data_IF_846080954954
#
_entry.id   IF_846080954954
#
_cell.length_a   1.000
_cell.length_b   1.000
_cell.length_c   1.000
_cell.angle_alpha   90.00
_cell.angle_beta   90.00
_cell.angle_gamma   90.00
#
_symmetry.space_group_name_H-M   'P 1'
#
loop_
_entity.id
_entity.type
_entity.pdbx_description
1 polymer ?
#
# COMPACT_ATOMS: atom_id res chain seq x y z
N UNK A 1 12.30 2.64 16.50
CA UNK A 1 12.11 3.98 15.08
C UNK A 1 12.94 3.16 13.89
N UNK A 2 14.47 3.37 14.25
CA UNK A 2 15.08 2.80 13.20
C UNK A 2 15.19 1.55 12.37
N UNK A 3 14.96 0.54 13.43
CA UNK A 3 14.82 -0.63 12.16
C UNK A 3 12.80 -0.98 11.52
N UNK A 4 12.27 0.41 11.67
CA UNK A 4 10.78 0.08 10.69
C UNK A 4 11.22 1.34 9.72
N UNK A 5 12.18 2.36 9.78
CA UNK A 5 12.40 2.76 8.53
C UNK A 5 12.81 2.31 7.50
N UNK A 6 12.97 1.19 7.34
CA UNK A 6 13.57 0.02 6.04
C UNK A 6 11.78 -0.05 5.49
N UNK A 7 11.04 0.04 6.14
CA UNK A 7 9.50 -0.37 5.38
C UNK A 7 9.28 1.39 4.81
N UNK A 8 9.44 2.27 5.09
CA UNK A 8 9.40 3.63 4.83
C UNK A 8 10.28 3.81 3.71
N UNK A 9 11.76 3.40 3.62
CA UNK A 9 12.52 3.58 2.10
C UNK A 9 11.97 2.67 1.10
N UNK A 10 11.27 1.63 1.05
CA UNK A 10 11.20 0.37 0.14
C UNK A 10 9.39 1.22 -0.24
N UNK A 11 8.76 2.31 0.49
CA UNK A 11 7.57 2.66 -0.37
C UNK A 11 8.04 3.70 -0.90
N UNK A 12 9.40 4.80 -0.43
CA UNK A 12 9.96 5.48 -1.10
C UNK A 12 10.46 5.69 -2.31
N UNK A 13 10.90 4.13 -2.22
CA UNK A 13 11.88 3.82 -3.49
C UNK A 13 10.61 3.05 -4.21
N UNK A 14 9.44 2.73 -4.30
CA UNK A 14 8.30 1.78 -4.56
C UNK A 14 7.82 3.38 -5.53
N UNK A 15 7.71 4.62 -5.06
CA UNK A 15 6.74 5.74 -5.39
C UNK A 15 7.87 6.49 -6.78
N UNK A 16 9.38 6.02 -6.67
CA UNK A 16 10.27 5.92 -7.76
C UNK A 16 10.31 5.41 -8.57
N UNK A 17 9.80 4.01 -8.27
CA UNK A 17 9.43 3.20 -10.12
C UNK A 17 8.31 3.72 -10.69
N UNK A 18 7.64 4.45 -10.46
CA UNK A 18 6.49 5.27 -10.99
C UNK A 18 7.14 6.47 -11.69
N UNK A 19 8.47 6.93 -11.51
CA UNK A 19 8.97 8.17 -11.97
C UNK A 19 8.30 9.06 -11.07
N UNK A 20 7.60 9.11 -9.80
CA UNK A 20 7.32 10.47 -9.41
C UNK A 20 8.17 10.82 -8.43
N UNK A 21 8.06 11.85 -8.30
CA UNK A 21 8.99 12.25 -6.43
C UNK A 21 8.10 12.44 -5.07
N UNK A 22 8.66 11.19 -4.44
CA UNK A 22 7.89 11.03 -3.41
C UNK A 22 8.16 12.52 -2.22
N UNK A 23 7.44 12.40 -1.39
CA UNK A 23 7.59 13.57 -0.07
C UNK A 23 7.05 12.33 1.23
N UNK A 24 7.17 12.81 2.66
CA UNK A 24 6.23 11.75 3.89
C UNK A 24 6.28 13.53 4.48
N UNK A 25 4.73 12.86 4.78
CA UNK A 25 3.97 13.04 6.05
C UNK A 25 4.18 12.18 7.18
N UNK A 26 4.69 13.14 8.44
CA UNK A 26 4.92 12.39 9.47
C UNK A 26 3.59 12.97 10.52
N UNK A 27 2.77 11.93 11.15
CA UNK A 27 1.69 12.51 11.54
C UNK A 27 2.16 12.74 13.22
N UNK A 28 2.04 13.49 13.79
CA UNK A 28 2.84 14.09 15.23
C UNK A 28 1.72 13.01 16.72
N UNK A 29 1.78 12.55 16.89
CA UNK A 29 1.46 12.02 18.36
C UNK A 29 1.90 12.45 19.54
N UNK A 30 0.85 12.50 20.88
CA UNK A 30 1.67 12.69 22.10
C UNK A 30 2.65 12.11 22.79
N UNK A 31 2.92 11.14 22.13
CA UNK A 31 3.79 10.16 23.08
C UNK A 31 5.35 10.30 22.52
N UNK A 32 5.41 10.70 20.68
CA UNK A 32 6.51 10.95 20.08
C UNK A 32 7.02 12.10 20.57
N UNK A 33 9.02 11.56 20.63
CA UNK A 33 9.94 12.56 20.61
C UNK A 33 10.40 13.33 19.72
N UNK A 34 11.04 14.32 20.40
CA UNK A 34 11.47 15.97 19.21
C UNK A 34 12.85 14.49 18.59
N UNK A 35 13.60 13.57 19.05
CA UNK A 35 13.98 12.69 18.81
C UNK A 35 14.20 11.53 17.83
N UNK A 36 13.13 10.80 17.69
CA UNK A 36 12.39 10.11 16.83
C UNK A 36 11.65 10.93 15.56
N UNK A 37 11.12 11.93 15.86
CA UNK A 37 10.95 12.67 14.56
C UNK A 37 12.31 13.02 14.09
N UNK A 38 12.90 13.45 14.49
CA UNK A 38 14.40 13.73 14.07
C UNK A 38 15.00 12.76 13.39
N UNK A 39 15.18 11.75 13.96
CA UNK A 39 15.20 10.46 13.02
C UNK A 39 15.26 10.18 12.21
N UNK A 40 13.56 10.15 11.31
CA UNK A 40 12.86 10.06 10.35
C UNK A 40 12.65 11.23 9.23
N UNK A 41 13.16 12.57 9.97
CA UNK A 41 13.54 13.57 8.83
C UNK A 41 15.08 12.91 8.15
N UNK A 42 15.72 12.80 8.75
CA UNK A 42 17.18 12.77 8.78
C UNK A 42 17.26 11.53 8.00
N UNK A 43 16.50 10.51 8.14
CA UNK A 43 16.38 9.30 7.02
C UNK A 43 16.06 9.76 5.71
N UNK A 44 14.59 10.64 5.67
CA UNK A 44 14.47 10.99 4.69
C UNK A 44 15.32 12.03 3.62
N UNK A 45 15.83 12.62 4.40
CA UNK A 45 16.99 13.43 4.00
C UNK A 45 18.15 12.57 3.45
N UNK A 46 18.57 11.97 3.60
CA UNK A 46 19.31 10.69 3.30
C UNK A 46 18.81 10.29 1.69
N UNK A 47 17.82 10.37 1.98
CA UNK A 47 16.85 9.31 0.83
C UNK A 47 16.77 10.59 -0.46
N UNK A 48 16.96 11.64 -0.12
CA UNK A 48 17.01 12.85 -0.76
C UNK A 48 15.63 13.36 -1.02
N UNK A 49 14.56 13.08 -0.11
CA UNK A 49 13.11 13.20 -0.12
C UNK A 49 12.49 14.41 1.48
N UNK A 50 11.92 15.11 1.28
CA UNK A 50 10.98 16.10 2.12
C UNK A 50 10.27 15.71 2.74
N UNK A 51 10.63 15.37 4.77
CA UNK A 51 9.60 14.73 5.79
C UNK A 51 9.39 15.59 6.36
N UNK A 52 7.62 16.00 6.28
CA UNK A 52 6.97 17.19 7.28
C UNK A 52 5.88 16.19 8.33
N UNK A 53 6.19 16.81 9.36
CA UNK A 53 5.64 16.72 10.21
C UNK A 53 4.08 17.52 10.30
N UNK A 54 3.17 16.68 10.69
CA UNK A 54 1.71 17.28 10.91
C UNK A 54 0.53 17.18 11.95
N UNK A 55 0.61 18.11 12.69
CA UNK A 55 -0.40 17.95 13.77
C UNK A 55 -2.05 18.27 13.75
N UNK A 56 -2.47 17.89 12.41
CA UNK A 56 -3.47 18.33 11.82
C UNK A 56 -4.97 17.62 12.54
N UNK A 57 -4.58 16.34 13.28
CA UNK A 57 -5.56 15.87 13.78
C UNK A 57 -5.76 16.70 15.61
N UNK A 58 -5.40 17.40 15.84
CA UNK A 58 -5.36 18.32 17.28
C UNK A 58 -5.63 20.26 16.68
N UNK A 59 -4.78 20.46 15.36
CA UNK A 59 -5.15 21.94 15.12
C UNK A 59 -5.96 22.24 13.80
N UNK A 60 -6.42 20.65 13.29
CA UNK A 60 -6.98 20.68 11.96
C UNK A 60 -6.30 21.62 10.96
N UNK A 61 -6.83 22.43 9.99
CA UNK A 61 -5.92 22.42 8.86
C UNK A 61 -5.15 23.56 8.86
N UNK A 62 -4.99 24.19 10.44
CA UNK A 62 -3.52 24.96 10.89
C UNK A 62 -2.51 24.04 11.02
N UNK A 63 -2.72 22.88 11.14
CA UNK A 63 -1.68 21.68 11.79
C UNK A 63 -0.92 21.38 10.40
N UNK A 64 -1.54 21.22 9.32
CA UNK A 64 -1.57 20.45 7.91
C UNK A 64 -0.74 21.86 7.13
N UNK A 65 -0.49 22.78 7.53
CA UNK A 65 -0.08 24.11 6.63
C UNK A 65 1.16 23.86 5.90
N UNK A 66 1.70 23.72 6.62
CA UNK A 66 3.78 23.59 6.30
C UNK A 66 3.70 22.17 5.30
N UNK A 67 2.99 20.92 5.76
CA UNK A 67 2.44 19.90 4.94
C UNK A 67 2.27 20.23 3.38
N UNK A 68 1.12 21.26 3.61
CA UNK A 68 0.27 21.91 2.01
C UNK A 68 1.67 22.46 1.33
N UNK A 69 2.16 23.73 2.05
CA UNK A 69 3.42 24.78 1.38
C UNK A 69 4.43 23.57 1.16
N UNK A 70 4.85 22.68 1.43
CA UNK A 70 5.79 21.72 0.55
C UNK A 70 5.48 20.73 -0.12
N UNK A 71 4.19 20.69 -0.20
CA UNK A 71 3.62 19.67 -1.52
C UNK A 71 3.20 20.40 -2.68
N UNK A 72 3.31 21.72 -2.40
CA UNK A 72 3.31 22.80 -3.39
C UNK A 72 4.35 22.93 -3.93
N UNK A 73 5.66 22.79 -3.44
CA UNK A 73 7.01 23.62 -3.76
C UNK A 73 7.69 22.08 -4.17
N UNK A 74 7.04 20.92 -3.56
CA UNK A 74 7.63 19.08 -4.49
C UNK A 74 6.95 19.34 -5.73
N UNK A 75 5.91 19.88 -6.05
CA UNK A 75 5.19 19.70 -7.14
C UNK A 75 5.65 20.93 -7.99
N UNK A 76 5.90 21.69 -7.75
CA UNK A 76 6.58 23.35 -8.48
C UNK A 76 7.64 22.95 -9.13
N UNK A 77 8.75 22.14 -8.62
CA UNK A 77 10.37 22.12 -8.49
C UNK A 77 10.47 20.43 -9.12
N UNK A 78 9.83 19.51 -8.99
CA UNK A 78 9.92 18.35 -9.05
C UNK A 78 9.90 18.12 -10.66
N UNK A 79 10.34 17.19 -11.51
CA UNK A 79 10.38 16.98 -12.78
C UNK A 79 9.55 15.20 -12.52
N UNK A 80 8.22 15.40 -13.08
CA UNK A 80 7.48 14.15 -13.04
C UNK A 80 7.79 13.66 -14.45
N UNK A 81 8.02 11.78 -14.36
CA UNK A 81 7.99 10.98 -15.66
C UNK A 81 7.17 10.06 -15.74
N UNK A 82 6.23 10.34 -15.42
CA UNK A 82 5.00 9.09 -14.76
C UNK A 82 4.60 7.89 -16.12
N UNK A 83 5.18 6.83 -15.66
CA UNK A 83 4.99 5.74 -16.07
C UNK A 83 4.44 4.77 -15.28
N UNK A 84 3.33 3.38 -15.60
CA UNK A 84 3.36 2.57 -15.29
C UNK A 84 4.41 1.55 -15.17
N UNK A 85 4.00 0.51 -13.62
CA UNK A 85 5.68 -0.39 -13.71
C UNK A 85 5.95 -1.51 -14.61
N UNK A 86 4.84 -1.64 -15.25
CA UNK A 86 4.78 -2.25 -16.44
C UNK A 86 4.11 -2.09 -17.98
N UNK A 87 4.55 -2.08 -19.23
CA UNK A 87 3.64 -2.25 -20.13
C UNK A 87 2.12 -3.20 -20.01
N UNK A 88 1.16 -2.72 -20.87
CA UNK A 88 0.54 -3.40 -21.27
C UNK A 88 0.45 -4.76 -22.07
N UNK A 89 1.43 -4.87 -23.19
CA UNK A 89 1.57 -6.08 -23.74
C UNK A 89 2.70 -7.19 -23.23
N UNK A 90 2.94 -6.67 -21.90
CA UNK A 90 3.90 -7.97 -21.12
C UNK A 90 2.81 -8.97 -20.48
N UNK A 91 3.18 -10.32 -20.54
CA UNK A 91 2.60 -11.49 -20.42
C UNK A 91 2.40 -11.49 -18.62
N UNK A 92 0.87 -12.03 -18.65
CA UNK A 92 0.24 -11.81 -17.42
C UNK A 92 1.28 -12.51 -16.59
N UNK A 93 1.69 -13.71 -16.22
CA UNK A 93 2.77 -13.42 -15.64
C UNK A 93 3.86 -13.13 -14.90
N UNK A 94 4.20 -12.36 -16.25
CA UNK A 94 5.38 -11.29 -15.73
C UNK A 94 4.94 -10.01 -14.90
N UNK A 95 3.87 -9.51 -15.67
CA UNK A 95 3.08 -8.29 -15.03
C UNK A 95 2.71 -8.76 -13.18
N UNK A 96 2.69 -10.24 -12.78
CA UNK A 96 2.42 -10.29 -11.74
C UNK A 96 3.79 -10.60 -11.02
N UNK A 97 4.88 -11.90 -11.87
CA UNK A 97 6.34 -11.11 -11.20
C UNK A 97 7.00 -10.09 -10.76
N UNK A 98 6.43 -8.72 -11.51
CA UNK A 98 7.34 -7.13 -12.14
C UNK A 98 7.07 -6.84 -10.88
N UNK A 99 5.45 -7.03 -10.49
CA UNK A 99 5.35 -6.43 -9.04
C UNK A 99 5.54 -7.06 -7.73
N UNK A 100 5.70 -8.15 -7.61
CA UNK A 100 6.29 -9.06 -6.62
C UNK A 100 7.82 -8.45 -6.53
N UNK A 101 8.60 -8.96 -7.41
CA UNK A 101 10.47 -8.55 -7.14
C UNK A 101 10.50 -6.78 -7.28
N UNK A 102 9.63 -6.38 -8.12
CA UNK A 102 9.81 -4.55 -8.10
C UNK A 102 9.76 -4.07 -6.73
N UNK A 103 8.24 -4.15 -6.38
CA UNK A 103 7.74 -3.59 -5.20
C UNK A 103 7.48 -3.99 -3.96
N UNK A 104 7.46 -6.03 -3.73
CA UNK A 104 7.23 -6.59 -2.83
C UNK A 104 8.69 -6.73 -2.13
N UNK A 105 9.77 -6.94 -3.15
CA UNK A 105 11.50 -7.54 -2.93
C UNK A 105 11.22 -8.68 -2.79
N UNK A 106 10.69 -9.25 -3.10
CA UNK A 106 10.66 -10.71 -3.29
C UNK A 106 11.50 -11.40 -4.48
N UNK A 107 11.88 -12.73 -4.23
CA UNK A 107 12.42 -13.36 -5.28
C UNK A 107 11.71 -13.70 -6.74
N UNK A 108 11.10 -14.13 -6.22
CA UNK A 108 10.02 -14.44 -7.27
C UNK A 108 8.71 -14.94 -7.21
N UNK A 109 7.65 -15.59 -8.04
CA UNK A 109 6.15 -15.71 -7.72
C UNK A 109 5.87 -17.36 -7.98
N UNK A 110 5.41 -18.36 -7.00
CA UNK A 110 5.22 -19.61 -7.30
C UNK A 110 3.36 -19.80 -7.21
N UNK A 111 2.88 -20.75 -8.23
CA UNK A 111 1.86 -20.99 -8.37
C UNK A 111 1.73 -22.54 -8.81
N UNK A 112 0.84 -23.04 -8.78
CA UNK A 112 0.31 -24.65 -9.01
C UNK A 112 0.42 -24.45 -10.30
N UNK A 113 1.08 -25.79 -10.90
CA UNK A 113 0.21 -26.21 -12.81
C UNK A 113 -0.98 -25.81 -13.01
N UNK A 114 -1.84 -26.12 -12.34
CA UNK A 114 -3.04 -25.54 -12.05
C UNK A 114 -3.55 -23.96 -12.40
N UNK A 115 -3.29 -23.12 -11.57
CA UNK A 115 -2.92 -22.15 -11.70
C UNK A 115 -2.76 -21.06 -12.88
N UNK A 116 -1.38 -21.58 -13.12
CA UNK A 116 -0.38 -21.12 -14.39
C UNK A 116 -1.28 -21.78 -15.72
N UNK A 117 -2.20 -22.68 -16.02
CA UNK A 117 -2.34 -23.20 -16.96
C UNK A 117 -3.73 -21.70 -16.79
N UNK A 118 -4.37 -21.86 -15.75
CA UNK A 118 -5.74 -21.02 -15.92
C UNK A 118 -5.07 -19.23 -16.40
N UNK A 119 -3.94 -18.77 -15.63
CA UNK A 119 -3.36 -17.39 -16.45
C UNK A 119 -2.93 -17.40 -17.79
N UNK A 120 -2.42 -18.60 -18.56
CA UNK A 120 -1.88 -18.80 -19.87
C UNK A 120 -3.38 -19.01 -20.48
N UNK A 121 -4.13 -19.54 -20.02
CA UNK A 121 -5.76 -19.10 -20.57
C UNK A 121 -6.03 -18.14 -20.49
N UNK A 122 -5.80 -16.96 -19.64
CA UNK A 122 -6.27 -15.53 -20.18
C UNK A 122 -5.34 -14.91 -20.63
N UNK A 123 -4.18 -15.30 -21.30
CA UNK A 123 -3.31 -14.79 -21.82
C UNK A 123 -3.79 -13.82 -23.26
N UNK A 124 -4.37 -15.32 -23.81
CA UNK A 124 -4.99 -14.78 -24.75
C UNK A 124 -5.63 -13.60 -25.06
N UNK A 125 -6.86 -13.59 -24.51
CA UNK A 125 -8.25 -12.78 -24.35
C UNK A 125 -7.96 -11.35 -23.92
N UNK A 126 -7.50 -11.70 -22.40
CA UNK A 126 -7.43 -10.71 -21.25
C UNK A 126 -5.63 -10.42 -21.10
N UNK A 127 -5.05 -10.67 -22.17
CA UNK A 127 -3.25 -10.27 -21.98
C UNK A 127 -3.00 -9.23 -21.33
N UNK A 128 -3.77 -8.11 -21.84
CA UNK A 128 -3.30 -6.71 -21.52
C UNK A 128 -4.03 -6.28 -20.35
N UNK A 129 -4.89 -6.69 -19.62
CA UNK A 129 -5.31 -6.10 -18.62
C UNK A 129 -3.97 -6.33 -17.58
N UNK A 130 -4.09 -5.15 -16.33
CA UNK A 130 -3.50 -5.40 -15.40
C UNK A 130 -3.83 -6.15 -14.16
N UNK A 131 -3.10 -6.55 -13.31
CA UNK A 131 -3.07 -7.06 -12.12
C UNK A 131 -3.55 -6.67 -10.94
N UNK A 132 -4.20 -7.47 -10.34
CA UNK A 132 -4.58 -6.57 -8.80
C UNK A 132 -4.34 -7.56 -7.68
N UNK A 133 -3.00 -7.35 -7.13
CA UNK A 133 -2.49 -8.21 -6.48
C UNK A 133 -3.07 -7.88 -4.88
N UNK A 134 -3.80 -9.19 -4.17
CA UNK A 134 -4.83 -9.52 -3.53
C UNK A 134 -4.36 -10.20 -2.16
N UNK A 135 -3.38 -9.52 -1.44
CA UNK A 135 -2.58 -10.43 -0.54
C UNK A 135 -2.77 -9.20 1.29
N UNK A 136 -2.10 -10.04 1.89
CA UNK A 136 -1.83 -8.84 3.66
C UNK A 136 -1.44 -8.00 3.33
N UNK A 137 -2.18 -6.75 3.85
CA UNK A 137 -1.94 -5.19 3.77
C UNK A 137 -0.50 -5.10 4.71
N UNK A 138 -0.57 -5.95 5.83
CA UNK A 138 0.49 -5.96 7.35
C UNK A 138 1.98 -5.97 6.62
N UNK A 139 2.04 -7.08 5.42
CA UNK A 139 3.60 -6.81 5.31
C UNK A 139 3.56 -6.26 3.86
N UNK A 140 5.13 -6.46 2.80
CA UNK A 140 5.33 -6.68 1.79
C UNK A 140 5.03 -8.37 1.41
N UNK A 141 5.23 -9.13 2.09
CA UNK A 141 5.25 -10.54 2.06
C UNK A 141 4.19 -11.04 2.21
N UNK A 142 3.64 -12.39 1.82
CA UNK A 142 2.21 -13.00 2.25
C UNK A 142 2.13 -13.24 3.56
N UNK A 143 3.04 -13.19 4.61
CA UNK A 143 3.12 -13.36 6.13
C UNK A 143 2.16 -12.10 6.18
N UNK A 144 1.43 -12.26 7.70
CA UNK A 144 1.18 -10.39 8.28
C UNK A 144 2.20 -10.14 8.83
N UNK A 145 3.03 -11.35 10.13
CA UNK A 145 3.96 -11.17 10.95
C UNK A 145 5.48 -10.37 10.40
N UNK A 146 5.64 -10.53 9.24
CA UNK A 146 6.85 -10.29 8.91
C UNK A 146 7.24 -8.93 8.08
N UNK A 147 7.35 -8.05 9.31
CA UNK A 147 7.36 -6.57 8.96
C UNK A 147 8.90 -6.18 8.71
N UNK A 148 8.71 -4.78 8.53
CA UNK A 148 9.54 -4.20 8.12
C UNK A 148 10.36 -3.81 6.33
N UNK A 149 11.26 -4.53 6.15
CA UNK A 149 11.18 -4.95 4.37
C UNK A 149 11.70 -5.94 4.23
N UNK A 150 10.95 -6.76 4.62
CA UNK A 150 11.62 -8.50 3.82
C UNK A 150 11.84 -8.68 2.56
N UNK A 151 13.01 -9.58 2.42
CA UNK A 151 13.19 -9.83 1.03
C UNK A 151 14.04 -11.18 1.58
N UNK A 152 13.96 -12.13 0.11
CA UNK A 152 14.02 -13.43 -0.39
C UNK A 152 13.05 -14.15 -0.02
N UNK A 153 11.73 -13.54 -0.14
CA UNK A 153 10.94 -13.90 0.09
C UNK A 153 9.99 -14.61 -1.37
N UNK A 154 9.46 -15.74 -1.38
CA UNK A 154 8.67 -15.86 -2.50
C UNK A 154 7.40 -15.55 -2.08
N UNK A 155 6.27 -14.97 -3.60
CA UNK A 155 5.27 -14.85 -3.10
C UNK A 155 4.20 -16.18 -3.70
N UNK A 156 3.37 -16.75 -3.46
CA UNK A 156 2.23 -17.70 -3.55
C UNK A 156 1.33 -17.36 -3.94
N UNK A 157 0.65 -17.55 -5.01
CA UNK A 157 -0.94 -17.59 -6.00
C UNK A 157 -1.51 -18.81 -5.70
N UNK A 158 -2.36 -18.42 -4.72
CA UNK A 158 -3.42 -19.53 -4.85
C UNK A 158 -5.00 -19.56 -5.29
N UNK A 159 -4.96 -18.71 -6.24
CA UNK A 159 -6.21 -18.37 -6.74
C UNK A 159 -6.28 -17.13 -7.68
N UNK A 160 -6.72 -17.20 -9.23
CA UNK A 160 -6.66 -15.97 -9.96
C UNK A 160 -8.02 -15.70 -10.47
N UNK A 161 -8.72 -14.63 -10.14
CA UNK A 161 -9.65 -14.13 -10.83
C UNK A 161 -9.92 -13.21 -12.11
N UNK A 162 -11.18 -13.74 -12.78
CA UNK A 162 -10.84 -12.45 -14.19
C UNK A 162 -11.98 -11.27 -13.66
N UNK A 163 -11.37 -10.31 -13.75
CA UNK A 163 -12.91 -9.15 -13.19
C UNK A 163 -13.16 -8.61 -14.66
N UNK A 164 -13.70 -9.12 -15.56
CA UNK A 164 -14.04 -8.98 -17.33
C UNK A 164 -14.60 -7.52 -16.65
N UNK A 165 -15.70 -6.77 -16.13
CA UNK A 165 -16.30 -5.48 -16.69
C UNK A 165 -15.28 -4.29 -15.98
N UNK A 166 -14.87 -4.73 -15.04
CA UNK A 166 -13.50 -3.54 -14.03
C UNK A 166 -12.34 -3.84 -14.88
N UNK A 167 -11.90 -5.13 -15.97
CA UNK A 167 -10.84 -4.58 -16.58
C UNK A 167 -9.55 -5.22 -16.51
N UNK A 168 -9.47 -6.01 -14.95
CA UNK A 168 -8.27 -6.65 -14.42
C UNK A 168 -7.97 -7.87 -13.95
N UNK A 169 -7.52 -8.96 -13.27
CA UNK A 169 -7.41 -10.03 -13.18
C UNK A 169 -6.64 -9.66 -11.54
N UNK A 170 -7.47 -10.73 -11.04
CA UNK A 170 -7.61 -10.36 -8.74
C UNK A 170 -6.64 -11.65 -8.98
N UNK A 171 -5.15 -11.35 -8.33
CA UNK A 171 -4.58 -12.69 -8.15
C UNK A 171 -3.70 -12.64 -6.42
N UNK A 172 -4.94 -13.67 -6.14
CA UNK A 172 -4.99 -13.93 -4.61
C UNK A 172 -4.00 -14.53 -3.74
N UNK A 173 -3.01 -14.33 -3.55
CA UNK A 173 -1.91 -14.74 -2.44
C UNK A 173 -2.04 -15.07 -1.07
N UNK A 174 -2.99 -15.15 -0.41
CA UNK A 174 -3.23 -15.74 0.83
C UNK A 174 -4.92 -15.92 1.14
N UNK A 175 -5.31 -15.58 2.21
CA UNK A 175 -6.40 -15.89 2.80
C UNK A 175 -6.99 -14.56 2.72
N UNK A 176 -8.06 -14.08 1.49
CA UNK A 176 -8.14 -12.72 2.09
C UNK A 176 -10.07 -12.78 2.43
N UNK A 177 -10.14 -12.01 3.55
CA UNK A 177 -11.74 -11.78 3.91
C UNK A 177 -12.69 -10.76 2.82
N UNK A 178 -13.27 -12.04 2.22
CA UNK A 178 -14.08 -11.06 1.21
C UNK A 178 -15.51 -10.92 1.99
N UNK A 179 -15.45 -11.47 3.73
CA UNK A 179 -17.03 -11.18 3.97
C UNK A 179 -16.67 -11.02 5.74
N UNK A 180 -16.25 -10.08 6.00
CA UNK A 180 -16.21 -9.72 7.39
C UNK A 180 -17.46 -10.40 8.16
N UNK A 181 -16.78 -11.40 9.19
CA UNK A 181 -17.81 -11.12 10.76
C UNK A 181 -18.22 -10.18 11.46
N UNK A 182 -19.24 -10.02 12.21
CA UNK A 182 -19.50 -9.86 13.25
C UNK A 182 -18.64 -9.95 14.57
N UNK A 183 -18.30 -9.03 15.35
CA UNK A 183 -17.35 -9.27 16.75
C UNK A 183 -18.89 -10.08 17.63
N UNK A 184 -17.94 -10.41 18.97
CA UNK A 184 -18.83 -11.22 19.58
C UNK A 184 -19.48 -10.42 20.28
N UNK A 185 -19.29 -9.08 20.42
CA UNK A 185 -20.07 -7.94 20.94
C UNK A 185 -20.04 -7.05 19.68
N UNK A 186 -21.43 -7.09 19.07
CA UNK A 186 -21.09 -6.08 18.21
C UNK A 186 -22.12 -4.61 18.76
N UNK A 187 -21.57 -3.53 17.90
CA UNK A 187 -21.61 -2.17 18.60
C UNK A 187 -23.37 -1.97 18.01
N UNK A 188 -23.77 -3.19 17.31
CA UNK A 188 -25.29 -2.70 16.60
C UNK A 188 -26.09 -2.92 18.28
N UNK A 189 -25.74 -3.49 19.51
CA UNK A 189 -26.24 -3.86 20.26
C UNK A 189 -26.18 -2.33 21.27
N UNK A 190 -25.43 -1.50 21.02
CA UNK A 190 -25.57 -0.23 21.61
C UNK A 190 -26.25 1.04 20.65
N UNK A 191 -26.21 0.66 19.55
CA UNK A 191 -27.10 2.09 18.42
C UNK A 191 -28.00 1.75 18.68
N UNK A 192 -28.56 3.14 19.56
CA UNK A 192 -30.15 4.27 19.39
C UNK A 192 -30.12 5.36 18.95
N UNK A 193 -31.61 5.58 19.44
CA UNK A 193 -31.83 6.84 18.89
C UNK A 193 -32.39 7.11 20.27
N UNK A 194 -32.20 8.47 20.63
CA UNK A 194 -32.72 8.94 21.95
C UNK A 194 -34.10 9.72 21.75
N UNK A 195 -34.89 10.27 22.79
CA UNK A 195 -35.70 11.33 22.63
C UNK A 195 -35.60 12.80 21.54
N UNK A 196 -34.39 13.07 21.24
CA UNK A 196 -34.52 14.13 21.07
C UNK A 196 -34.03 13.78 19.05
N UNK A 197 -34.29 12.27 18.66
CA UNK A 197 -33.70 11.66 17.33
C UNK A 197 -32.23 11.66 17.07
N UNK A 198 -31.36 11.72 18.21
CA UNK A 198 -29.78 11.87 17.67
C UNK A 198 -29.78 10.35 18.10
N UNK A 199 -28.54 9.98 17.24
CA UNK A 199 -28.50 8.90 16.87
C UNK A 199 -26.78 8.26 18.36
N UNK A 200 -26.70 7.69 19.27
CA UNK A 200 -26.23 7.42 20.16
C UNK A 200 -25.31 5.81 19.69
N UNK A 201 -23.71 5.52 19.85
CA UNK A 201 -23.21 4.08 19.81
C UNK A 201 -22.74 3.90 18.56
N UNK A 202 -22.68 4.71 17.67
CA UNK A 202 -22.46 4.94 16.28
C UNK A 202 -20.83 5.26 15.84
N UNK A 203 -20.14 6.20 16.77
CA UNK A 203 -19.10 6.41 16.70
C UNK A 203 -18.21 6.50 18.28
#
# INVERSE_FOLDING_TARGET
VEAGLANLERHVSNIRHFGLPPMVAINKFSADTDAEVAMVKDRCAELGIIAVESDHWANGGAGAEELAKTAVQVMAKGKSSFHPLYPDEMTLWNKIRTIATSLYGADDVIADKKIRKQIEGYQKDYGHFPICMAKTQYSFSTDPDLLGAPSGHMVPIREVRLSAGAEFLVVVCGDIMTMPGLPRVPAANHIHIDSNGRIAGLF
#
